data_IF_580415867156
#
_entry.id   IF_580415867156
#
_cell.length_a   1.000
_cell.length_b   1.000
_cell.length_c   1.000
_cell.angle_alpha   90.00
_cell.angle_beta   90.00
_cell.angle_gamma   90.00
#
_symmetry.space_group_name_H-M   'P 1'
#
loop_
_entity.id
_entity.type
_entity.pdbx_description
1 polymer ?
#
# COMPACT_ATOMS: atom_id res chain seq x y z
N UNK A 1 10.06 44.48 -36.11
CA UNK A 1 10.00 43.58 -36.09
C UNK A 1 9.84 43.00 -34.42
N UNK A 2 9.26 42.81 -34.21
CA UNK A 2 8.27 42.22 -32.28
C UNK A 2 7.88 41.25 -32.08
N UNK A 3 9.72 41.04 -31.55
CA UNK A 3 9.70 39.45 -30.31
C UNK A 3 8.90 39.65 -29.34
N UNK A 4 7.90 38.39 -29.53
CA UNK A 4 7.07 38.24 -28.46
C UNK A 4 7.33 36.73 -27.33
N UNK A 5 7.74 37.04 -26.50
CA UNK A 5 8.19 36.53 -25.53
C UNK A 5 7.20 35.80 -25.18
N UNK A 6 6.99 34.35 -25.02
CA UNK A 6 5.84 33.74 -24.44
C UNK A 6 6.18 33.01 -23.52
N UNK A 7 6.11 34.25 -22.07
CA UNK A 7 6.48 33.21 -20.69
C UNK A 7 5.35 32.09 -20.54
N UNK A 8 5.63 31.18 -20.35
CA UNK A 8 5.28 29.87 -19.81
C UNK A 8 4.95 29.62 -18.41
N UNK A 9 4.26 30.24 -17.81
CA UNK A 9 4.19 30.46 -16.26
C UNK A 9 3.65 28.76 -15.77
N UNK A 10 4.83 27.97 -15.12
CA UNK A 10 4.65 26.70 -15.26
C UNK A 10 3.57 26.52 -13.50
N UNK A 11 2.27 26.75 -13.36
CA UNK A 11 1.50 25.89 -12.53
C UNK A 11 2.29 25.17 -11.60
N UNK A 12 2.88 25.95 -10.01
CA UNK A 12 3.13 24.93 -9.45
C UNK A 12 1.91 24.36 -8.67
N UNK A 13 1.83 23.09 -8.78
CA UNK A 13 0.29 22.29 -8.57
C UNK A 13 0.43 22.31 -6.87
N UNK A 14 -0.78 22.96 -6.12
CA UNK A 14 -0.67 23.00 -4.89
C UNK A 14 -0.91 21.89 -4.28
N UNK A 15 0.12 21.33 -3.16
CA UNK A 15 0.54 20.20 -2.44
C UNK A 15 -0.68 19.82 -1.43
N UNK A 16 -1.39 20.31 -0.90
CA UNK A 16 -2.43 20.18 -0.54
C UNK A 16 -3.64 19.75 -1.04
N UNK A 17 -4.21 19.95 -1.80
CA UNK A 17 -5.12 19.15 -3.01
C UNK A 17 -4.71 17.55 -3.00
N UNK A 18 -4.08 16.92 -3.04
CA UNK A 18 -3.40 15.62 -3.04
C UNK A 18 -3.41 14.72 -1.96
N UNK A 19 -3.63 15.70 -0.81
CA UNK A 19 -3.94 14.31 0.09
C UNK A 19 -5.38 14.26 0.70
N UNK A 20 -5.83 12.48 1.10
CA UNK A 20 -6.63 12.50 1.76
C UNK A 20 -6.48 11.90 3.19
N UNK A 21 -6.81 12.79 4.12
CA UNK A 21 -6.87 12.35 5.74
C UNK A 21 -7.86 10.83 6.39
N UNK A 22 -6.92 9.89 6.58
CA UNK A 22 -7.69 8.49 7.04
C UNK A 22 -8.59 9.14 7.78
N UNK A 23 -9.70 8.49 8.65
CA UNK A 23 -10.30 8.50 9.97
C UNK A 23 -9.03 8.00 10.83
N UNK A 24 -9.56 8.34 12.42
CA UNK A 24 -8.47 7.80 13.01
C UNK A 24 -8.59 5.43 13.01
N UNK A 25 -7.64 5.09 13.54
CA UNK A 25 -8.04 3.40 13.45
C UNK A 25 -8.15 3.26 14.58
N UNK A 26 -9.29 2.19 14.29
CA UNK A 26 -9.25 1.23 15.78
C UNK A 26 -8.54 0.26 15.84
N UNK A 27 -7.74 0.71 17.30
CA UNK A 27 -6.76 -0.24 17.63
C UNK A 27 -6.69 -1.43 18.68
N UNK A 28 -8.56 -1.31 19.19
CA UNK A 28 -9.08 -2.26 20.29
C UNK A 28 -10.19 -2.83 19.57
N UNK A 29 -10.57 -3.93 19.71
CA UNK A 29 -11.49 -5.30 19.04
C UNK A 29 -10.67 -6.09 18.12
N UNK A 30 -11.41 -6.41 16.94
CA UNK A 30 -11.47 -7.54 15.93
C UNK A 30 -11.09 -8.85 16.64
N UNK A 31 -10.85 -9.84 16.35
CA UNK A 31 -10.60 -11.04 16.58
C UNK A 31 -9.37 -11.46 17.04
N UNK A 32 -9.57 -12.19 18.41
CA UNK A 32 -8.69 -12.66 19.02
C UNK A 32 -7.56 -13.91 17.97
N UNK A 33 -5.80 -13.13 18.10
CA UNK A 33 -4.84 -13.13 17.25
C UNK A 33 -4.91 -14.88 17.05
N UNK A 34 -5.16 -15.81 17.74
CA UNK A 34 -5.02 -17.09 17.75
C UNK A 34 -6.18 -17.79 16.67
N UNK A 35 -7.90 -17.37 16.66
CA UNK A 35 -8.69 -17.72 16.35
C UNK A 35 -8.54 -16.59 14.76
N UNK A 36 -7.79 -15.33 14.16
CA UNK A 36 -7.39 -15.20 13.33
C UNK A 36 -6.35 -15.82 12.51
N UNK A 37 -5.64 -16.01 12.71
CA UNK A 37 -4.29 -17.52 12.53
C UNK A 37 -4.93 -18.58 12.04
N UNK A 38 -6.15 -19.04 12.74
CA UNK A 38 -6.85 -20.59 12.43
C UNK A 38 -7.63 -19.89 11.40
N UNK A 39 -8.73 -18.69 10.83
CA UNK A 39 -9.47 -18.59 10.14
C UNK A 39 -8.53 -17.77 8.75
N UNK A 40 -7.47 -17.76 8.44
CA UNK A 40 -6.46 -16.98 7.97
C UNK A 40 -6.41 -18.16 6.62
N UNK A 41 -6.76 -17.29 5.35
CA UNK A 41 -7.47 -18.01 4.28
C UNK A 41 -6.71 -17.39 3.05
N UNK A 42 -6.08 -17.98 1.88
CA UNK A 42 -6.17 -16.96 0.50
C UNK A 42 -6.86 -17.06 -0.20
N UNK A 43 -8.17 -15.73 -0.42
CA UNK A 43 -9.51 -15.76 -1.15
C UNK A 43 -8.98 -15.10 -2.63
N UNK A 44 -9.63 -15.48 -3.64
CA UNK A 44 -9.29 -14.81 -5.01
C UNK A 44 -10.45 -14.28 -5.64
N UNK A 45 -11.65 -14.33 -4.93
CA UNK A 45 -13.21 -13.85 -5.49
C UNK A 45 -13.53 -12.56 -4.85
N UNK A 46 -13.81 -11.62 -5.39
CA UNK A 46 -14.28 -10.19 -4.78
C UNK A 46 -15.38 -10.06 -4.76
N UNK A 47 -15.84 -9.87 -4.79
CA UNK A 47 -17.73 -8.80 -4.58
C UNK A 47 -17.45 -7.42 -5.14
N UNK A 48 -16.49 -6.55 -5.26
CA UNK A 48 -16.64 -5.40 -5.93
C UNK A 48 -17.09 -4.36 -4.88
N UNK A 49 -17.52 -5.05 -4.26
CA UNK A 49 -18.15 -3.87 -3.15
C UNK A 49 -17.32 -3.09 -2.27
N UNK A 50 -16.88 -1.84 -2.54
CA UNK A 50 -16.22 -0.91 -1.54
C UNK A 50 -16.06 -1.33 -0.14
N UNK A 51 -14.58 -0.78 0.38
CA UNK A 51 -14.62 -0.72 1.86
C UNK A 51 -15.00 0.51 2.54
N UNK A 52 -15.24 0.15 3.55
CA UNK A 52 -15.81 1.48 4.55
C UNK A 52 -14.12 2.37 4.41
N UNK A 53 -14.38 4.04 4.83
CA UNK A 53 -13.12 4.43 4.93
C UNK A 53 -12.75 4.22 6.32
N UNK A 54 -13.35 3.82 7.50
CA UNK A 54 -13.03 3.15 8.83
C UNK A 54 -12.11 1.23 8.19
N UNK A 55 -12.51 0.85 7.49
CA UNK A 55 -12.03 -0.38 7.18
C UNK A 55 -10.85 -0.23 6.64
N UNK A 56 -10.49 0.70 5.65
CA UNK A 56 -9.61 1.16 5.12
C UNK A 56 -8.56 1.92 5.76
N UNK A 57 -8.94 2.83 6.68
CA UNK A 57 -8.16 2.90 8.16
C UNK A 57 -7.23 2.14 8.60
N UNK A 58 -8.28 1.36 9.38
CA UNK A 58 -7.85 0.03 9.97
C UNK A 58 -6.92 -0.66 9.56
N UNK A 59 -7.04 -1.14 7.87
CA UNK A 59 -6.31 -2.49 7.28
C UNK A 59 -5.36 -1.70 7.00
N UNK A 60 -5.05 -0.31 6.69
CA UNK A 60 -3.57 0.61 6.15
C UNK A 60 -2.54 0.53 7.69
N UNK A 61 -3.61 1.20 9.17
CA UNK A 61 -2.50 0.81 10.50
C UNK A 61 -2.45 -0.39 10.46
N UNK A 62 -2.99 -1.34 10.32
CA UNK A 62 -2.81 -2.70 10.99
C UNK A 62 -1.41 -3.59 10.01
N UNK A 63 -1.44 -3.21 8.68
CA UNK A 63 -0.50 -3.50 7.99
C UNK A 63 0.64 -2.75 8.03
N UNK A 64 1.09 -1.50 8.24
CA UNK A 64 2.18 -0.56 8.48
C UNK A 64 2.08 0.83 9.72
N UNK A 65 1.31 0.62 9.93
CA UNK A 65 0.82 2.11 10.32
C UNK A 65 2.05 2.57 11.99
N UNK A 66 1.90 3.75 12.58
CA UNK A 66 2.29 4.06 13.43
C UNK A 66 2.17 3.35 14.89
N UNK A 67 2.44 2.51 15.87
CA UNK A 67 2.29 2.14 16.99
C UNK A 67 2.48 2.52 18.47
N UNK A 68 3.68 3.19 18.27
CA UNK A 68 4.09 4.01 19.36
C UNK A 68 4.80 5.33 19.26
N UNK A 69 4.91 6.18 20.12
CA UNK A 69 4.73 7.33 20.36
C UNK A 69 6.68 7.63 19.39
N UNK A 70 7.24 6.58 19.53
CA UNK A 70 8.60 6.90 19.11
C UNK A 70 8.37 6.60 17.39
N UNK A 71 7.47 6.50 16.88
CA UNK A 71 7.35 6.25 15.25
C UNK A 71 7.33 4.53 14.64
N UNK A 72 6.99 3.69 16.10
CA UNK A 72 7.91 2.40 14.96
C UNK A 72 6.65 2.14 14.89
N UNK A 73 6.15 0.82 14.09
CA UNK A 73 5.23 0.56 13.09
C UNK A 73 5.00 -0.65 13.65
N UNK A 74 3.67 -1.17 13.04
CA UNK A 74 3.12 -2.63 13.77
C UNK A 74 3.89 -3.48 12.97
N UNK A 75 4.07 -3.38 11.74
CA UNK A 75 5.76 -4.32 11.29
C UNK A 75 6.82 -4.05 11.55
N UNK A 76 7.81 -5.30 12.18
CA UNK A 76 9.32 -4.52 12.03
C UNK A 76 9.97 -4.48 10.62
N UNK A 77 11.09 -3.90 10.69
CA UNK A 77 11.98 -3.75 9.61
C UNK A 77 13.33 -3.96 10.22
N UNK A 78 13.94 -4.63 9.45
CA UNK A 78 15.85 -4.81 9.24
C UNK A 78 16.66 -3.22 9.77
N UNK A 79 16.69 -3.26 11.03
CA UNK A 79 18.08 -1.96 11.19
C UNK A 79 16.43 -1.17 11.97
N UNK A 80 15.03 -0.96 11.67
CA UNK A 80 14.16 -0.20 11.74
C UNK A 80 14.38 0.97 10.35
N UNK A 81 14.53 0.15 9.18
CA UNK A 81 14.77 1.04 7.73
C UNK A 81 13.26 1.76 7.72
N UNK A 82 12.51 0.60 7.90
CA UNK A 82 10.91 1.18 7.80
C UNK A 82 10.71 1.45 6.02
N UNK A 83 11.25 0.89 5.29
CA UNK A 83 11.34 1.19 4.02
C UNK A 83 9.91 0.65 3.19
N UNK A 84 9.26 -0.69 4.18
CA UNK A 84 7.95 -0.50 3.35
C UNK A 84 7.37 0.24 2.93
N UNK A 85 7.01 0.84 1.91
CA UNK A 85 5.81 1.61 1.55
C UNK A 85 4.91 0.95 0.33
N UNK A 86 3.70 1.19 1.49
CA UNK A 86 2.65 1.07 0.62
C UNK A 86 1.76 1.61 -0.25
N UNK A 87 1.74 1.87 -1.41
CA UNK A 87 0.94 2.46 -2.60
C UNK A 87 -0.27 1.30 -2.54
N UNK A 88 -1.97 2.37 -2.08
CA UNK A 88 -3.18 1.60 -2.12
C UNK A 88 -3.44 2.45 -4.10
N UNK A 89 -3.54 1.26 -4.69
CA UNK A 89 -4.60 1.25 -6.14
C UNK A 89 -5.74 1.16 -5.74
N UNK A 90 -6.80 2.29 -6.01
CA UNK A 90 -8.05 2.18 -5.91
C UNK A 90 -8.56 2.57 -7.45
N UNK A 91 -10.26 2.64 -7.57
CA UNK A 91 -10.91 2.95 -9.01
C UNK A 91 -10.46 4.67 -9.10
N UNK A 92 -10.54 5.38 -7.83
CA UNK A 92 -9.99 6.55 -7.93
C UNK A 92 -8.71 7.52 -8.23
N UNK A 93 -7.97 6.39 -8.11
CA UNK A 93 -6.55 6.18 -8.11
C UNK A 93 -5.41 5.23 -7.40
N UNK A 94 -4.03 5.95 -7.56
CA UNK A 94 -3.31 5.15 -6.78
C UNK A 94 -2.42 6.15 -5.76
N UNK A 95 -2.35 6.25 -4.36
CA UNK A 95 -2.04 6.82 -3.63
C UNK A 95 -1.17 5.83 -3.25
N UNK A 96 -0.05 7.03 -2.11
CA UNK A 96 1.27 6.41 -0.85
C UNK A 96 0.43 6.48 0.10
N UNK A 97 0.70 5.49 1.26
CA UNK A 97 0.17 5.87 2.74
C UNK A 97 1.53 6.33 2.99
N UNK A 98 0.92 7.44 3.93
CA UNK A 98 2.06 8.03 4.64
C UNK A 98 1.38 7.78 6.47
N UNK A 99 2.10 6.52 6.68
CA UNK A 99 2.00 6.16 8.02
C UNK A 99 2.01 7.34 8.91
N UNK A 100 2.94 8.15 8.74
CA UNK A 100 3.53 9.29 10.05
C UNK A 100 1.98 10.17 10.25
N UNK A 101 1.66 10.08 9.26
CA UNK A 101 0.61 11.30 9.12
C UNK A 101 -1.12 10.66 8.88
N UNK A 102 -0.81 9.00 9.25
CA UNK A 102 -1.98 8.44 8.69
C UNK A 102 -3.07 9.19 7.72
N UNK A 103 -2.39 9.14 6.28
CA UNK A 103 -3.05 10.06 5.06
C UNK A 103 -2.97 8.73 3.64
N UNK A 104 -3.48 9.44 3.09
CA UNK A 104 -3.38 8.86 1.48
C UNK A 104 -2.92 9.99 1.02
N UNK A 105 -1.83 9.74 0.10
CA UNK A 105 -0.95 11.06 -0.87
C UNK A 105 -1.39 10.42 -2.29
N UNK A 106 -1.98 11.20 -2.91
CA UNK A 106 -2.78 11.26 -4.56
C UNK A 106 -0.88 11.03 -5.59
N UNK A 107 -0.99 9.77 -5.78
CA UNK A 107 0.24 9.65 -6.99
C UNK A 107 -0.11 9.37 -8.53
N UNK A 108 -1.11 8.97 -8.73
CA UNK A 108 -1.85 8.88 -10.08
C UNK A 108 -3.28 8.80 -9.97
N UNK A 109 -4.02 9.74 -10.89
CA UNK A 109 -5.23 10.06 -10.84
C UNK A 109 -6.07 9.24 -11.57
N UNK A 110 -5.43 8.01 -12.17
CA UNK A 110 -6.13 6.88 -13.03
C UNK A 110 -5.89 5.43 -12.18
N UNK A 111 -7.30 4.64 -12.54
CA UNK A 111 -6.97 3.25 -12.17
C UNK A 111 -6.28 2.17 -12.52
N UNK A 112 -5.38 1.81 -11.81
CA UNK A 112 -3.82 1.26 -12.41
C UNK A 112 -4.39 -0.45 -11.85
N UNK A 113 -5.64 -0.82 -10.94
CA UNK A 113 -5.73 -2.00 -10.54
C UNK A 113 -5.69 -2.96 -11.71
N UNK A 114 -6.26 -3.12 -12.80
CA UNK A 114 -6.17 -3.87 -13.96
C UNK A 114 -5.01 -4.14 -14.64
N UNK A 115 -4.06 -3.13 -14.66
CA UNK A 115 -2.94 -3.19 -14.98
C UNK A 115 -1.21 -3.18 -14.03
N UNK A 116 -1.88 -3.15 -13.11
CA UNK A 116 -0.75 -3.53 -12.40
C UNK A 116 -0.56 -5.29 -11.76
N UNK A 117 -1.02 -6.08 -12.08
CA UNK A 117 -1.10 -7.38 -11.87
C UNK A 117 -1.11 -8.49 -12.83
N UNK A 118 -0.75 -9.96 -13.30
CA UNK A 118 -1.55 -10.81 -14.15
C UNK A 118 -2.24 -11.42 -14.07
N UNK A 119 -3.07 -11.05 -13.02
CA UNK A 119 -4.36 -11.85 -12.76
C UNK A 119 -5.25 -11.05 -12.95
N UNK A 120 -6.19 -11.73 -13.70
CA UNK A 120 -7.78 -10.68 -13.92
C UNK A 120 -8.78 -10.31 -12.81
N UNK A 121 -8.89 -11.33 -11.98
CA UNK A 121 -9.17 -11.14 -10.62
C UNK A 121 -9.22 -10.05 -9.74
N UNK A 122 -7.95 -9.45 -10.09
CA UNK A 122 -7.24 -7.89 -8.99
C UNK A 122 -8.29 -6.80 -9.57
N UNK A 123 -8.47 -6.57 -10.74
CA UNK A 123 -9.39 -5.24 -11.16
C UNK A 123 -10.58 -4.99 -10.50
N UNK A 124 -11.20 -6.34 -9.55
CA UNK A 124 -12.48 -6.78 -9.09
C UNK A 124 -12.33 -6.91 -7.40
N UNK A 125 -11.14 -6.92 -6.91
CA UNK A 125 -10.77 -5.90 -5.60
C UNK A 125 -11.25 -4.22 -5.58
N UNK A 126 -11.68 -3.95 -4.65
CA UNK A 126 -11.68 -2.50 -4.37
C UNK A 126 -10.59 -1.53 -4.08
N UNK A 127 -9.37 -2.48 -3.42
CA UNK A 127 -8.42 -2.10 -3.05
C UNK A 127 -7.33 -3.13 -3.37
N UNK A 128 -6.07 -2.88 -4.53
CA UNK A 128 -4.85 -3.44 -4.50
C UNK A 128 -3.78 -3.01 -3.45
N UNK A 129 -3.07 -3.43 -2.53
CA UNK A 129 -2.08 -2.91 -2.11
C UNK A 129 -1.13 -3.62 -2.63
N UNK A 130 -0.08 -2.59 -2.94
CA UNK A 130 1.42 -2.86 -3.38
C UNK A 130 2.57 -2.42 -2.55
N UNK A 131 2.99 -2.94 -1.88
CA UNK A 131 4.01 -3.14 -1.35
C UNK A 131 5.71 -3.16 -1.93
N UNK A 132 6.56 -1.54 -1.45
CA UNK A 132 7.63 -0.98 -2.31
C UNK A 132 8.92 -1.24 -1.46
N UNK A 133 9.85 -1.89 -1.37
CA UNK A 133 11.08 -1.49 -0.69
C UNK A 133 12.00 -0.31 -1.02
N UNK A 134 11.78 0.65 -0.39
CA UNK A 134 12.13 1.88 -0.86
C UNK A 134 13.75 1.88 -0.62
N UNK A 135 14.68 1.86 -1.82
CA UNK A 135 16.03 1.66 -1.17
C UNK A 135 17.06 2.68 -1.13
N UNK A 136 15.91 4.14 -1.05
CA UNK A 136 17.04 5.16 0.06
C UNK A 136 16.75 5.40 1.39
N UNK A 137 15.63 4.78 1.88
CA UNK A 137 15.34 4.32 3.33
C UNK A 137 16.44 3.53 3.95
N UNK A 138 17.45 2.44 3.05
CA UNK A 138 17.81 1.72 2.97
C UNK A 138 19.60 2.07 3.25
N UNK A 139 20.28 2.83 4.23
CA UNK A 139 21.20 3.25 3.95
C UNK A 139 22.06 2.58 4.59
N UNK A 140 23.38 2.60 4.12
CA UNK A 140 24.38 1.72 4.42
C UNK A 140 24.09 0.13 4.26
N UNK A 141 23.27 -0.41 3.12
CA UNK A 141 22.99 -1.54 3.28
C UNK A 141 23.73 -1.61 1.36
N UNK A 142 24.27 -3.29 1.26
CA UNK A 142 24.39 -3.67 -0.27
C UNK A 142 23.20 -3.78 -1.05
N UNK A 143 22.95 -3.91 -2.54
CA UNK A 143 22.42 -4.70 -3.05
C UNK A 143 21.30 -5.54 -2.61
N UNK A 144 21.89 -6.89 -2.04
CA UNK A 144 21.78 -8.29 -1.61
C UNK A 144 21.25 -8.19 -0.28
N UNK A 145 21.40 -7.44 0.57
CA UNK A 145 21.20 -7.00 1.82
C UNK A 145 19.55 -6.08 1.30
N UNK A 146 19.66 -5.48 0.37
CA UNK A 146 18.51 -4.35 0.05
C UNK A 146 17.49 -5.48 -0.45
N UNK A 147 17.56 -6.75 -1.66
CA UNK A 147 16.69 -7.38 -1.59
C UNK A 147 16.17 -8.30 -0.90
N UNK A 148 17.09 -8.73 0.42
CA UNK A 148 16.89 -9.67 0.95
C UNK A 148 16.16 -9.21 2.06
N UNK A 149 15.98 -8.35 2.43
CA UNK A 149 15.50 -7.81 4.02
C UNK A 149 14.39 -6.96 3.31
N UNK A 150 14.10 -6.61 2.05
CA UNK A 150 13.13 -5.54 1.60
C UNK A 150 11.94 -6.76 1.18
N UNK A 151 12.07 -8.09 0.69
CA UNK A 151 11.65 -8.97 0.69
C UNK A 151 10.27 -10.01 1.84
N UNK A 152 12.01 -9.94 2.61
CA UNK A 152 11.82 -10.27 4.37
C UNK A 152 10.36 -9.38 5.28
N UNK A 153 10.47 -8.33 5.04
CA UNK A 153 9.96 -6.96 5.61
C UNK A 153 8.50 -6.77 4.65
N UNK A 154 8.60 -6.95 3.66
CA UNK A 154 7.43 -7.22 2.65
C UNK A 154 6.31 -8.11 3.36
N UNK A 155 6.68 -8.83 3.58
CA UNK A 155 5.99 -10.79 4.33
C UNK A 155 5.61 -10.07 5.77
N UNK A 156 6.62 -9.58 6.68
CA UNK A 156 5.82 -9.20 7.82
C UNK A 156 4.19 -8.37 7.31
N UNK A 157 4.51 -7.15 6.52
CA UNK A 157 3.70 -6.51 6.67
C UNK A 157 2.31 -7.20 5.65
N UNK A 158 2.53 -7.79 4.70
CA UNK A 158 1.66 -8.56 3.92
C UNK A 158 0.93 -9.30 4.83
N UNK A 159 1.68 -10.18 5.78
CA UNK A 159 0.38 -11.36 7.00
C UNK A 159 -0.14 -10.31 7.79
N UNK A 160 0.51 -9.56 8.21
CA UNK A 160 -0.69 -7.94 8.32
C UNK A 160 -2.04 -8.24 8.23
N UNK A 161 -1.75 -7.76 7.03
CA UNK A 161 -2.90 -7.53 6.21
C UNK A 161 -3.84 -9.13 6.36
N UNK A 162 -2.82 -10.18 5.96
CA UNK A 162 -4.05 -11.62 5.67
C UNK A 162 -4.54 -11.45 7.36
N UNK A 163 -4.49 -11.45 8.45
CA UNK A 163 -4.42 -11.54 9.98
C UNK A 163 -5.77 -10.67 10.24
N UNK A 164 -5.41 -9.11 9.76
CA UNK A 164 -6.66 -8.06 9.49
C UNK A 164 -7.96 -8.76 8.72
N UNK A 165 -7.19 -8.95 7.25
CA UNK A 165 -8.89 -9.57 6.35
C UNK A 165 -9.35 -10.86 6.97
N UNK A 166 -8.77 -11.64 7.88
CA UNK A 166 -9.30 -12.79 8.26
C UNK A 166 -10.37 -12.20 9.63
N UNK A 167 -9.62 -11.55 10.58
CA UNK A 167 -10.55 -10.66 11.36
C UNK A 167 -11.62 -9.88 10.88
N UNK A 168 -11.94 -9.36 10.07
CA UNK A 168 -12.84 -8.58 9.46
C UNK A 168 -13.46 -9.38 8.59
N UNK A 169 -13.43 -10.53 8.11
CA UNK A 169 -14.02 -11.35 7.25
C UNK A 169 -13.90 -11.06 5.97
N UNK A 170 -12.63 -10.24 5.34
CA UNK A 170 -12.77 -9.73 4.18
C UNK A 170 -11.39 -10.69 3.23
N UNK A 171 -11.88 -10.83 2.01
CA UNK A 171 -11.09 -11.66 0.52
C UNK A 171 -9.81 -11.08 0.63
N UNK A 172 -8.56 -11.89 0.68
CA UNK A 172 -7.30 -11.54 0.19
C UNK A 172 -6.48 -12.21 -0.20
N UNK A 173 -5.61 -12.42 -1.27
CA UNK A 173 -4.22 -12.87 -1.47
C UNK A 173 -3.28 -12.35 -1.97
N UNK A 174 -1.90 -12.78 -1.28
CA UNK A 174 -0.52 -12.21 -1.73
C UNK A 174 -0.42 -12.41 -3.67
N UNK A 175 0.54 -11.67 -4.05
CA UNK A 175 0.66 -11.87 -5.22
C UNK A 175 2.23 -11.39 -5.53
N UNK A 176 3.08 -12.62 -6.31
CA UNK A 176 4.30 -12.25 -7.05
C UNK A 176 4.53 -11.71 -7.98
N UNK A 177 3.47 -12.01 -8.77
CA UNK A 177 2.77 -12.20 -10.09
C UNK A 177 2.69 -10.49 -10.76
N UNK A 178 3.15 -9.26 -10.29
CA UNK A 178 3.03 -8.19 -11.02
C UNK A 178 3.89 -7.38 -11.70
N UNK A 179 3.19 -6.26 -12.21
CA UNK A 179 4.09 -5.60 -13.87
C UNK A 179 4.56 -4.85 -12.80
N UNK A 180 5.80 -4.71 -12.26
CA UNK A 180 6.48 -3.93 -11.79
C UNK A 180 7.24 -3.03 -12.18
N UNK A 181 7.76 -3.13 -13.69
CA UNK A 181 8.54 -1.74 -14.60
C UNK A 181 7.46 -1.00 -14.90
N UNK A 182 6.17 -1.42 -15.29
CA UNK A 182 4.87 -0.38 -14.73
C UNK A 182 4.79 -0.13 -14.03
N UNK A 183 4.67 -0.76 -12.73
CA UNK A 183 4.40 0.22 -11.47
C UNK A 183 5.27 1.07 -10.98
N UNK A 184 6.45 0.50 -11.38
CA UNK A 184 8.03 1.67 -11.05
C UNK A 184 7.48 2.95 -12.09
N UNK A 185 7.46 2.97 -13.57
CA UNK A 185 6.97 3.70 -13.88
C UNK A 185 5.63 4.75 -13.87
N UNK A 186 4.90 4.27 -12.97
CA UNK A 186 3.66 4.64 -12.80
C UNK A 186 3.59 5.44 -11.49
N UNK A 187 4.20 4.96 -10.61
CA UNK A 187 4.30 5.47 -9.23
C UNK A 187 5.53 6.23 -8.77
N UNK A 188 6.23 6.23 -9.92
CA UNK A 188 7.61 6.94 -9.45
C UNK A 188 8.30 6.55 -8.65
N UNK A 189 8.41 5.37 -7.96
CA UNK A 189 9.64 4.53 -6.74
C UNK A 189 10.81 4.78 -7.00
N UNK A 190 11.77 5.07 -5.72
CA UNK A 190 13.38 3.93 -6.11
C UNK A 190 13.00 3.16 -5.32
N UNK A 191 13.29 1.92 -6.20
CA UNK A 191 13.50 0.57 -5.17
C UNK A 191 12.81 -0.53 -6.24
N UNK A 192 12.05 -1.61 -5.19
CA UNK A 192 11.46 -2.66 -5.97
C UNK A 192 10.01 -3.25 -5.12
N UNK A 193 9.28 -3.02 -6.33
CA UNK A 193 8.01 -3.39 -5.98
C UNK A 193 7.75 -5.04 -5.69
N UNK A 194 7.61 -5.38 -4.37
CA UNK A 194 7.65 -7.02 -3.90
C UNK A 194 6.96 -7.91 -4.08
N UNK A 195 5.60 -7.40 -3.33
CA UNK A 195 3.80 -8.02 -3.44
C UNK A 195 3.12 -7.32 -3.97
N UNK A 196 2.05 -7.73 -4.51
CA UNK A 196 0.87 -7.33 -4.77
C UNK A 196 -0.06 -7.72 -3.38
N UNK A 197 -1.46 -6.99 -3.30
CA UNK A 197 -2.27 -7.70 -2.38
C UNK A 197 -3.48 -6.82 -2.41
N UNK A 198 -4.80 -7.62 -3.04
CA UNK A 198 -5.95 -7.31 -3.25
C UNK A 198 -6.87 -7.34 -2.29
N UNK A 199 -7.30 -6.92 -1.56
CA UNK A 199 -8.63 -6.77 -0.72
C UNK A 199 -9.95 -6.38 -0.84
N UNK A 200 -10.91 -7.01 -0.07
CA UNK A 200 -12.32 -6.94 -0.78
C UNK A 200 -13.07 -8.01 -0.34
N UNK A 201 -14.57 -7.62 -0.29
CA UNK A 201 -14.90 -8.84 0.48
C UNK A 201 -15.38 -9.77 -0.54
N UNK A 202 -15.52 -10.83 0.04
CA UNK A 202 -15.64 -11.90 -1.05
C UNK A 202 -17.08 -12.05 -1.80
N UNK A 203 -17.40 -12.97 -2.63
CA UNK A 203 -18.72 -12.94 -3.55
C UNK A 203 -19.63 -13.96 -2.41
#
# INVERSE_FOLDING_TARGET
>A
MLMMVMMTTAFAQNSKDDMVQLVEPKRDGGMPLMQALNERVTLREFSGKMLSDQQLSDLLWAANGVNRDNGKRTAPSARNCQEIDIYVLMETGAYLYLADKHALQLVEASDLRSQAAMQPFVAKAPVLLIFVANYDKMTGMDKDAKEFYGATDAGYVSQNVYLYCASEKLATVVLGSIHRDFLAKKLGFNGKAILGQPVGYSK
#
